data_IF_157661966674
#
_entry.id   IF_157661966674
#
_cell.length_a   1.000
_cell.length_b   1.000
_cell.length_c   1.000
_cell.angle_alpha   90.00
_cell.angle_beta   90.00
_cell.angle_gamma   90.00
#
_symmetry.space_group_name_H-M   'P 1'
#
loop_
_entity.id
_entity.type
_entity.pdbx_description
1 polymer ?
#
# COMPACT_ATOMS: atom_id res chain seq x y z
N UNK A 1 -13.79 -48.52 12.74
CA UNK A 1 -13.37 -49.51 13.02
C UNK A 1 -12.89 -49.57 11.80
N UNK A 2 -12.27 -49.42 10.84
CA UNK A 2 -10.95 -49.32 9.88
C UNK A 2 -9.70 -48.95 9.63
N UNK A 3 -9.31 -49.85 9.93
CA UNK A 3 -7.72 -49.80 9.83
C UNK A 3 -7.16 -49.64 8.44
N UNK A 4 -6.56 -48.88 7.84
CA UNK A 4 -5.58 -48.34 6.64
C UNK A 4 -4.32 -48.37 6.87
N UNK A 5 -4.19 -49.69 6.13
CA UNK A 5 -2.60 -50.15 6.70
C UNK A 5 -1.85 -49.54 5.37
N UNK A 6 -0.66 -48.41 5.73
CA UNK A 6 0.52 -48.09 4.94
C UNK A 6 1.24 -49.27 4.85
N UNK A 7 1.64 -49.76 3.61
CA UNK A 7 2.66 -51.01 3.22
C UNK A 7 4.24 -49.63 2.83
N UNK A 8 5.19 -49.80 3.06
CA UNK A 8 6.74 -49.48 2.91
C UNK A 8 6.82 -49.34 2.15
N UNK A 9 7.52 -47.93 1.18
CA UNK A 9 7.69 -47.68 -0.04
C UNK A 9 9.51 -48.35 -0.45
N UNK A 10 9.50 -49.23 -1.39
CA UNK A 10 10.94 -49.97 -2.04
C UNK A 10 11.83 -48.65 -1.96
N UNK A 11 12.72 -48.84 -1.98
CA UNK A 11 13.64 -47.82 -2.17
C UNK A 11 14.87 -48.51 -3.10
N UNK A 12 14.78 -47.71 -4.53
CA UNK A 12 15.29 -48.37 -5.62
C UNK A 12 16.94 -47.63 -5.29
N UNK A 13 18.06 -48.23 -5.62
CA UNK A 13 19.13 -47.83 -5.52
C UNK A 13 19.30 -46.45 -6.84
N UNK A 14 19.49 -45.07 -6.82
CA UNK A 14 20.09 -43.84 -7.63
C UNK A 14 21.57 -44.57 -8.04
N UNK A 15 21.75 -45.26 -9.50
CA UNK A 15 23.12 -45.18 -9.94
C UNK A 15 23.48 -44.24 -10.34
N UNK A 16 24.27 -43.37 -10.12
CA UNK A 16 25.34 -41.96 -10.47
C UNK A 16 25.80 -42.39 -11.69
N UNK A 17 25.30 -41.59 -12.66
CA UNK A 17 26.26 -41.89 -13.90
C UNK A 17 27.22 -41.34 -13.69
N UNK A 18 28.10 -42.28 -13.86
CA UNK A 18 29.91 -41.79 -14.15
C UNK A 18 30.08 -40.43 -15.19
N UNK A 19 30.61 -39.87 -14.50
CA UNK A 19 31.36 -38.37 -15.16
C UNK A 19 33.04 -38.52 -15.29
N UNK A 20 33.21 -39.73 -16.32
CA UNK A 20 34.37 -40.04 -16.68
C UNK A 20 35.08 -38.64 -17.41
N UNK A 21 36.39 -38.27 -16.94
CA UNK A 21 37.52 -37.72 -17.45
C UNK A 21 37.22 -35.70 -17.56
N UNK A 22 37.66 -35.85 -16.45
CA UNK A 22 38.84 -34.78 -16.40
C UNK A 22 40.06 -35.13 -15.65
N UNK A 23 41.30 -34.89 -16.07
CA UNK A 23 42.60 -35.23 -15.45
C UNK A 23 42.56 -35.05 -13.92
N UNK A 24 43.36 -35.71 -12.88
CA UNK A 24 42.77 -35.57 -11.42
C UNK A 24 43.75 -34.80 -11.12
N UNK A 25 44.74 -33.50 -11.69
CA UNK A 25 45.71 -33.18 -11.06
C UNK A 25 45.25 -31.70 -10.84
N UNK A 26 44.22 -31.32 -10.87
CA UNK A 26 43.57 -29.63 -10.60
C UNK A 26 42.59 -29.69 -9.80
N UNK A 27 42.65 -30.99 -8.43
CA UNK A 27 41.33 -30.80 -7.42
C UNK A 27 41.94 -30.59 -6.34
N UNK A 28 42.60 -29.41 -5.54
CA UNK A 28 42.65 -29.10 -4.33
C UNK A 28 43.28 -27.53 -4.09
N UNK A 29 43.15 -26.89 -5.30
CA UNK A 29 42.97 -25.50 -4.63
C UNK A 29 41.67 -25.06 -4.52
N UNK A 30 41.76 -24.62 -2.87
CA UNK A 30 41.03 -24.14 -2.18
C UNK A 30 40.33 -22.86 -3.10
N UNK A 31 39.14 -22.08 -3.68
CA UNK A 31 38.79 -21.11 -4.38
C UNK A 31 39.72 -20.22 -4.09
N UNK A 32 39.87 -19.85 -2.37
CA UNK A 32 40.03 -18.84 -1.15
C UNK A 32 41.54 -19.04 -2.01
N UNK A 33 42.58 -20.18 -1.79
CA UNK A 33 44.11 -20.20 -2.12
C UNK A 33 43.81 -19.73 -3.54
N UNK A 34 43.26 -19.76 -4.65
CA UNK A 34 43.20 -19.33 -6.07
C UNK A 34 43.51 -17.63 -5.98
N UNK A 35 42.46 -17.22 -5.02
CA UNK A 35 42.88 -15.60 -4.71
C UNK A 35 43.98 -14.95 -4.01
N UNK A 36 44.41 -16.01 -3.33
CA UNK A 36 45.61 -15.77 -2.69
C UNK A 36 46.95 -15.95 -3.46
N UNK A 37 46.99 -16.65 -4.32
CA UNK A 37 48.13 -16.87 -5.13
C UNK A 37 48.73 -15.99 -6.15
N UNK A 38 49.55 -15.02 -6.12
CA UNK A 38 50.06 -14.29 -6.93
C UNK A 38 50.26 -14.56 -8.36
N UNK A 39 50.46 -16.21 -9.08
CA UNK A 39 50.33 -16.50 -10.18
C UNK A 39 49.02 -16.71 -10.64
N UNK A 40 48.04 -16.61 -9.96
CA UNK A 40 46.56 -16.95 -10.31
C UNK A 40 46.17 -15.65 -10.98
N UNK A 41 44.76 -15.69 -12.28
CA UNK A 41 44.03 -15.21 -12.98
C UNK A 41 43.17 -14.62 -11.87
N UNK A 42 42.71 -15.08 -10.61
CA UNK A 42 41.89 -14.78 -9.71
C UNK A 42 42.49 -13.50 -8.96
N UNK A 43 44.03 -13.04 -9.03
CA UNK A 43 44.50 -12.71 -7.82
C UNK A 43 44.81 -11.26 -8.11
N UNK A 44 43.72 -10.41 -7.36
CA UNK A 44 43.95 -8.85 -7.19
C UNK A 44 45.10 -8.07 -6.13
N UNK A 45 46.45 -7.76 -6.74
CA UNK A 45 47.29 -7.38 -6.20
C UNK A 45 46.84 -5.97 -4.82
N UNK A 46 47.43 -6.15 -3.63
CA UNK A 46 47.00 -4.75 -2.81
C UNK A 46 46.41 -3.45 -3.65
N UNK A 47 45.52 -2.82 -3.20
CA UNK A 47 45.58 -1.21 -4.06
C UNK A 47 45.48 -1.40 -5.08
N UNK A 48 44.78 -2.54 -5.97
CA UNK A 48 44.20 -2.66 -7.39
C UNK A 48 42.27 -2.84 -6.89
N UNK A 49 42.25 -1.85 -8.10
CA UNK A 49 40.46 -1.56 -8.19
C UNK A 49 40.03 -2.98 -9.46
N UNK A 50 39.00 -3.90 -8.58
CA UNK A 50 38.75 -5.33 -9.44
C UNK A 50 38.32 -4.49 -10.95
N UNK A 51 38.11 -5.11 -11.88
CA UNK A 51 37.31 -5.12 -13.14
C UNK A 51 35.94 -4.39 -12.79
N UNK A 52 35.18 -3.19 -13.47
CA UNK A 52 34.27 -2.74 -13.28
C UNK A 52 33.38 -3.33 -13.73
N UNK A 53 32.01 -3.43 -12.79
CA UNK A 53 31.30 -4.46 -13.25
C UNK A 53 30.43 -3.82 -14.84
N UNK A 54 30.23 -4.97 -15.92
CA UNK A 54 29.91 -4.36 -16.91
C UNK A 54 28.16 -3.68 -17.63
N UNK A 55 27.61 -4.20 -16.06
CA UNK A 55 26.58 -4.11 -15.53
C UNK A 55 26.47 -2.60 -15.21
N UNK A 56 25.71 -1.27 -15.30
CA UNK A 56 24.96 -0.13 -14.55
C UNK A 56 24.78 -0.81 -13.14
N UNK A 57 25.44 0.01 -12.38
CA UNK A 57 24.81 -0.50 -10.76
C UNK A 57 23.39 -0.46 -10.25
N UNK A 58 22.97 -1.46 -10.16
CA UNK A 58 21.55 -1.99 -9.85
C UNK A 58 20.76 -1.09 -9.67
N UNK A 59 21.28 0.22 -8.43
CA UNK A 59 20.33 1.22 -7.90
C UNK A 59 19.74 1.63 -9.38
N UNK A 60 20.73 2.01 -10.20
CA UNK A 60 20.06 3.13 -11.70
C UNK A 60 18.66 2.48 -12.07
N UNK A 61 18.38 0.72 -12.26
CA UNK A 61 17.84 0.72 -12.85
C UNK A 61 16.66 0.11 -11.97
N UNK A 62 16.95 0.14 -10.67
CA UNK A 62 15.72 -0.31 -9.71
C UNK A 62 14.88 1.06 -9.27
N UNK A 63 15.87 2.32 -9.72
CA UNK A 63 14.78 3.69 -9.74
C UNK A 63 14.02 4.37 -10.68
N UNK A 64 14.61 4.22 -11.76
CA UNK A 64 13.97 4.48 -13.41
C UNK A 64 12.77 3.26 -13.08
N UNK A 65 12.61 2.46 -12.73
CA UNK A 65 11.50 1.20 -12.94
C UNK A 65 10.70 1.26 -11.66
N UNK A 66 10.97 2.51 -10.73
CA UNK A 66 10.47 2.54 -9.48
C UNK A 66 9.27 3.99 -9.81
N UNK A 67 10.10 4.66 -10.28
CA UNK A 67 9.93 6.08 -11.39
C UNK A 67 8.11 6.04 -11.82
N UNK A 68 9.04 4.99 -12.45
CA UNK A 68 7.78 5.02 -13.38
C UNK A 68 6.42 4.31 -12.81
N UNK A 69 6.21 3.19 -12.16
CA UNK A 69 5.87 2.48 -11.75
C UNK A 69 4.75 3.85 -10.73
N UNK A 70 5.52 4.64 -9.86
CA UNK A 70 4.79 5.62 -9.17
C UNK A 70 3.82 6.30 -9.81
N UNK A 71 4.42 6.94 -11.26
CA UNK A 71 4.02 7.86 -12.17
C UNK A 71 2.67 6.95 -12.59
N UNK A 72 2.44 5.71 -12.90
CA UNK A 72 1.66 4.87 -13.73
C UNK A 72 0.46 5.25 -12.38
N UNK A 73 1.00 4.66 -11.31
CA UNK A 73 -0.24 4.57 -10.06
C UNK A 73 -0.95 5.55 -9.69
N UNK A 74 0.16 6.73 -9.89
CA UNK A 74 -0.66 8.06 -9.50
C UNK A 74 -1.62 8.58 -10.76
N UNK A 75 -1.33 8.55 -11.60
CA UNK A 75 -2.34 8.42 -13.27
C UNK A 75 -3.38 8.01 -12.84
N UNK A 76 -3.22 6.29 -12.42
CA UNK A 76 -4.51 5.55 -12.52
C UNK A 76 -5.47 5.81 -11.03
N UNK A 77 -4.41 6.40 -10.03
CA UNK A 77 -5.48 6.64 -8.78
C UNK A 77 -6.56 8.26 -9.36
N UNK A 78 -5.80 8.96 -9.43
CA UNK A 78 -6.53 10.48 -10.27
C UNK A 78 -7.50 10.30 -11.36
N UNK A 79 -7.25 8.91 -12.35
CA UNK A 79 -8.89 8.69 -13.11
C UNK A 79 -9.97 8.06 -12.38
N UNK A 80 -9.15 7.54 -11.18
CA UNK A 80 -10.38 7.04 -10.44
C UNK A 80 -11.07 7.82 -9.46
N UNK A 81 -10.39 9.59 -9.55
CA UNK A 81 -11.07 10.39 -8.78
C UNK A 81 -10.74 10.97 -7.35
N UNK A 82 -9.64 10.36 -6.72
CA UNK A 82 -8.82 10.01 -5.96
C UNK A 82 -8.65 11.71 -5.38
N UNK A 83 -8.77 11.80 -4.60
CA UNK A 83 -7.70 13.39 -4.17
C UNK A 83 -5.94 13.44 -4.27
N UNK A 84 -5.53 13.48 -5.28
CA UNK A 84 -3.64 13.14 -4.79
C UNK A 84 -3.06 14.01 -3.83
N UNK A 85 -4.23 14.56 -2.76
CA UNK A 85 -3.12 15.32 -1.67
C UNK A 85 -3.74 14.27 -0.49
N UNK A 86 -4.23 12.98 -0.99
CA UNK A 86 -4.56 11.57 -0.25
C UNK A 86 -3.44 10.91 -0.04
N UNK A 87 -2.41 11.00 -1.23
CA UNK A 87 -1.49 10.11 -2.16
C UNK A 87 -0.55 9.84 -0.55
N UNK A 88 -0.45 8.32 -0.54
CA UNK A 88 0.40 7.83 0.80
C UNK A 88 1.21 6.56 -0.05
N UNK A 89 2.30 6.81 0.36
CA UNK A 89 3.21 5.23 -0.29
C UNK A 89 3.62 4.58 0.94
N UNK A 90 3.36 3.27 0.90
CA UNK A 90 3.94 2.35 1.95
C UNK A 90 4.75 1.37 1.58
N UNK A 91 5.80 1.15 2.09
CA UNK A 91 6.74 0.27 1.59
C UNK A 91 6.24 -1.18 2.14
N UNK A 92 6.00 -2.14 1.51
CA UNK A 92 5.90 -3.33 2.17
C UNK A 92 7.42 -3.86 2.29
N UNK A 93 7.38 -4.14 3.82
CA UNK A 93 8.48 -5.35 4.81
C UNK A 93 8.04 -6.44 4.57
N UNK A 94 9.55 -7.09 5.29
CA UNK A 94 9.27 -8.67 5.24
C UNK A 94 8.25 -8.92 6.52
N UNK A 95 7.89 -7.97 7.77
CA UNK A 95 7.39 -7.88 8.85
C UNK A 95 6.16 -7.78 8.68
N UNK A 96 5.53 -7.44 6.98
CA UNK A 96 4.19 -7.00 7.00
C UNK A 96 3.60 -8.44 7.15
N UNK A 97 4.13 -9.81 6.62
CA UNK A 97 3.61 -11.27 6.12
C UNK A 97 3.13 -11.47 7.29
N UNK A 98 2.41 -12.61 7.23
CA UNK A 98 1.98 -13.74 7.87
C UNK A 98 2.47 -15.38 7.95
N UNK A 99 2.48 -16.27 8.34
CA UNK A 99 2.36 -18.04 7.69
C UNK A 99 1.69 -17.95 6.54
N UNK A 100 0.91 -17.23 5.76
CA UNK A 100 0.28 -17.63 4.66
C UNK A 100 1.10 -16.84 3.74
N UNK A 101 2.23 -15.83 3.45
CA UNK A 101 3.55 -15.95 2.71
C UNK A 101 2.64 -14.61 1.85
N UNK A 102 1.66 -13.92 2.51
CA UNK A 102 1.23 -12.22 2.14
C UNK A 102 0.80 -12.00 3.28
N UNK A 103 0.84 -10.27 3.47
CA UNK A 103 1.03 -9.52 3.64
C UNK A 103 -0.37 -9.72 4.56
N UNK A 104 -0.32 -9.79 5.81
CA UNK A 104 -1.32 -9.89 6.91
C UNK A 104 -2.77 -8.73 6.66
N UNK A 105 -3.59 -9.50 7.04
CA UNK A 105 -5.38 -8.65 6.58
C UNK A 105 -5.07 -7.67 7.64
N UNK A 106 -4.76 -7.53 8.88
CA UNK A 106 -4.64 -6.20 9.86
C UNK A 106 -3.86 -5.10 9.56
N UNK A 107 -3.24 -5.74 8.69
CA UNK A 107 -1.43 -4.51 8.46
C UNK A 107 -2.60 -3.68 7.49
N UNK A 108 -3.13 -3.99 6.53
CA UNK A 108 -4.04 -3.03 5.53
C UNK A 108 -4.75 -2.10 6.35
N UNK A 109 -5.42 -2.25 7.51
CA UNK A 109 -5.81 -1.25 8.27
C UNK A 109 -4.97 -0.23 8.94
N UNK A 110 -3.92 -0.73 9.06
CA UNK A 110 -2.95 0.11 9.55
C UNK A 110 -2.56 0.75 8.37
N UNK A 111 -2.23 0.37 7.29
CA UNK A 111 -1.90 1.87 6.19
C UNK A 111 -2.72 2.04 5.84
N UNK A 112 -4.40 2.16 5.91
CA UNK A 112 -5.11 2.70 5.85
C UNK A 112 -5.07 3.86 6.44
N UNK A 113 -4.90 3.72 7.89
CA UNK A 113 -4.88 4.42 8.99
C UNK A 113 -3.92 5.44 9.09
N UNK A 114 -3.04 5.46 8.72
CA UNK A 114 -1.92 5.98 8.38
C UNK A 114 -2.22 7.10 7.23
N UNK A 115 -2.44 6.40 5.77
CA UNK A 115 -3.14 7.80 5.05
C UNK A 115 -4.05 8.30 5.19
N UNK A 116 -5.00 7.84 6.16
CA UNK A 116 -6.79 8.49 6.43
C UNK A 116 -6.02 9.56 7.30
N UNK A 117 -4.71 9.70 7.67
CA UNK A 117 -4.26 10.79 8.81
C UNK A 117 -3.61 11.66 8.16
N UNK A 118 -2.80 11.38 6.79
CA UNK A 118 -2.23 12.55 5.78
C UNK A 118 -3.87 13.41 5.44
N UNK A 119 -4.59 12.16 4.76
CA UNK A 119 -5.36 12.89 4.00
C UNK A 119 -6.81 14.28 5.17
N UNK A 120 -6.32 13.65 6.54
CA UNK A 120 -7.08 14.27 7.70
C UNK A 120 -6.40 15.79 7.89
N UNK A 121 -5.08 15.87 7.68
CA UNK A 121 -3.99 17.10 8.40
C UNK A 121 -4.61 17.80 6.85
N UNK A 122 -4.31 17.14 5.23
CA UNK A 122 -4.79 17.50 4.41
C UNK A 122 -6.59 18.95 4.39
N UNK A 123 -7.30 18.20 5.06
CA UNK A 123 -8.84 18.30 4.92
C UNK A 123 -8.76 19.52 6.06
N UNK A 124 -7.88 19.48 7.17
CA UNK A 124 -7.94 20.44 8.32
C UNK A 124 -7.52 22.04 7.73
N UNK A 125 -6.06 21.75 6.98
CA UNK A 125 -5.55 22.59 6.35
C UNK A 125 -6.43 23.83 5.55
N UNK A 126 -7.53 22.53 4.59
CA UNK A 126 -8.57 23.28 3.58
C UNK A 126 -8.96 24.15 4.69
N UNK A 127 -9.79 23.67 5.72
CA UNK A 127 -10.62 24.07 6.22
C UNK A 127 -10.71 25.34 7.19
N UNK A 128 -9.30 25.50 8.23
CA UNK A 128 -8.82 26.44 8.19
C UNK A 128 -7.27 26.81 8.93
N UNK A 129 -6.39 26.24 7.91
CA UNK A 129 -5.04 26.57 7.75
C UNK A 129 -4.26 25.60 8.97
N UNK A 130 -3.00 25.71 9.25
CA UNK A 130 -2.38 24.87 9.84
C UNK A 130 -3.00 24.79 10.97
N UNK A 131 -3.59 25.91 11.67
CA UNK A 131 -3.86 25.38 13.27
C UNK A 131 -4.49 24.52 13.38
N UNK A 132 -5.76 24.51 12.36
CA UNK A 132 -6.79 23.49 12.48
C UNK A 132 -6.45 21.94 12.08
N UNK A 133 -5.40 21.84 11.36
CA UNK A 133 -4.63 20.65 10.88
C UNK A 133 -4.58 19.95 12.38
N UNK A 134 -3.78 20.86 12.96
CA UNK A 134 -3.03 20.33 14.25
C UNK A 134 -4.27 20.03 15.22
N UNK A 135 -4.87 20.81 15.76
CA UNK A 135 -5.91 20.46 16.51
C UNK A 135 -6.76 19.11 16.00
N UNK A 136 -7.28 19.32 14.55
CA UNK A 136 -7.92 17.57 14.14
C UNK A 136 -6.78 16.55 14.77
N UNK A 137 -5.64 17.02 14.20
CA UNK A 137 -4.53 15.82 14.95
C UNK A 137 -4.48 15.47 16.26
N UNK A 138 -4.73 16.30 17.15
CA UNK A 138 -5.00 16.54 18.22
C UNK A 138 -5.68 16.02 19.29
N UNK A 139 -7.10 15.84 18.30
CA UNK A 139 -8.09 15.66 19.18
C UNK A 139 -8.53 16.91 19.60
N UNK A 140 -8.67 18.18 19.05
CA UNK A 140 -8.74 19.16 20.25
C UNK A 140 -10.35 19.94 19.11
N UNK A 141 -11.32 20.71 20.09
CA UNK A 141 -12.55 21.30 19.13
C UNK A 141 -12.94 20.03 18.17
N UNK A 142 -13.55 20.04 17.03
CA UNK A 142 -13.74 19.27 16.53
C UNK A 142 -13.01 18.57 15.43
N UNK A 143 -12.73 17.23 15.45
CA UNK A 143 -12.24 16.07 14.51
C UNK A 143 -13.04 14.87 14.41
N UNK A 144 -12.47 14.20 13.58
CA UNK A 144 -13.13 12.92 12.89
C UNK A 144 -12.98 11.62 13.57
N UNK A 145 -13.67 10.75 13.99
CA UNK A 145 -13.37 9.68 14.64
C UNK A 145 -13.99 8.11 13.53
N UNK A 146 -13.22 7.14 13.24
CA UNK A 146 -13.68 6.30 12.35
C UNK A 146 -14.81 5.03 13.05
N UNK A 147 -16.28 5.67 12.51
CA UNK A 147 -17.12 4.81 13.30
C UNK A 147 -17.35 3.65 12.41
N UNK A 148 -17.08 3.39 11.05
CA UNK A 148 -17.12 1.95 10.18
C UNK A 148 -15.95 1.63 9.49
N UNK A 149 -15.75 0.42 8.94
CA UNK A 149 -14.57 0.44 7.80
C UNK A 149 -15.06 -0.70 7.28
N UNK A 150 -15.30 -1.07 5.95
CA UNK A 150 -15.63 -2.20 5.52
C UNK A 150 -14.03 -2.56 4.70
N UNK A 151 -13.78 -3.63 4.49
CA UNK A 151 -12.29 -3.91 3.60
C UNK A 151 -12.98 -4.75 2.57
N UNK A 152 -12.17 -4.66 1.29
CA UNK A 152 -12.34 -5.81 0.32
C UNK A 152 -10.78 -6.31 -0.06
N UNK A 153 -10.65 -7.47 0.23
CA UNK A 153 -9.29 -8.21 0.04
C UNK A 153 -9.35 -8.70 -1.46
N UNK A 154 -8.97 -8.14 -2.44
CA UNK A 154 -8.32 -8.47 -4.14
C UNK A 154 -7.79 -9.08 -4.39
N UNK A 155 -6.68 -9.01 -3.86
CA UNK A 155 -5.37 -9.94 -4.18
C UNK A 155 -4.63 -9.80 -3.39
N UNK A 156 -3.65 -11.06 -2.63
CA UNK A 156 -2.50 -11.00 -2.14
C UNK A 156 -1.55 -9.82 -2.78
N UNK A 157 -0.82 -9.01 -1.39
CA UNK A 157 -0.16 -8.47 -1.75
C UNK A 157 1.49 -9.30 -0.86
N UNK A 158 3.02 -9.11 -1.78
CA UNK A 158 3.96 -10.03 -0.92
C UNK A 158 5.14 -8.75 -1.12
N UNK A 159 5.76 -9.55 0.02
CA UNK A 159 7.36 -8.64 -0.02
C UNK A 159 8.26 -9.15 -1.67
N UNK A 160 9.15 -7.85 -2.13
CA UNK A 160 8.75 -6.62 -2.19
C UNK A 160 8.02 -6.09 -2.98
N UNK A 161 7.28 -5.01 -2.33
CA UNK A 161 5.97 -4.15 -3.08
C UNK A 161 5.74 -2.53 -2.65
N UNK A 162 5.88 -1.45 -3.26
CA UNK A 162 5.37 -0.51 -3.22
C UNK A 162 3.44 0.03 -3.13
N UNK A 163 2.92 0.44 -2.40
CA UNK A 163 1.79 0.47 -2.25
C UNK A 163 1.34 2.11 -2.35
N UNK A 164 0.41 2.41 -3.28
CA UNK A 164 -0.01 3.89 -3.15
C UNK A 164 -1.99 3.69 -2.64
N UNK A 165 -1.57 4.37 -1.70
CA UNK A 165 -2.77 4.59 -0.54
C UNK A 165 -3.49 5.96 -1.47
N UNK A 166 -4.97 5.78 -1.18
CA UNK A 166 -5.34 7.00 -1.67
C UNK A 166 -7.20 7.47 -0.84
N UNK A 167 -7.56 8.58 -0.81
CA UNK A 167 -8.66 8.54 0.12
C UNK A 167 -9.78 9.49 -0.96
N UNK A 168 -10.78 9.25 -0.72
CA UNK A 168 -11.73 10.38 -1.66
C UNK A 168 -13.08 10.08 -0.63
N UNK A 169 -13.93 11.03 -0.22
CA UNK A 169 -15.21 11.34 0.05
C UNK A 169 -16.19 11.01 -1.20
N UNK A 170 -17.48 10.35 -0.40
CA UNK A 170 -18.13 9.96 -1.60
C UNK A 170 -19.77 9.87 -0.75
N UNK A 171 -21.03 10.23 -1.74
CA UNK A 171 -22.36 10.53 -0.99
C UNK A 171 -22.93 9.00 -0.09
N UNK A 172 -22.15 8.50 -0.17
CA UNK A 172 -22.54 6.82 0.80
C UNK A 172 -24.02 6.31 -0.10
N UNK A 173 -24.32 4.95 0.19
CA UNK A 173 -25.32 4.06 -0.56
C UNK A 173 -26.46 5.07 -0.53
N UNK A 174 -27.34 4.61 -1.68
CA UNK A 174 -28.38 5.49 -2.20
C UNK A 174 -29.58 5.51 -0.89
N UNK A 175 -29.16 4.16 -0.05
CA UNK A 175 -30.46 4.40 0.73
C UNK A 175 -29.33 4.03 2.27
N UNK A 176 -29.62 4.78 3.14
CA UNK A 176 -28.83 4.58 4.61
C UNK A 176 -29.92 3.39 5.33
N UNK A 177 -29.45 2.65 5.82
CA UNK A 177 -30.13 1.47 6.66
C UNK A 177 -31.31 2.02 7.72
N UNK A 178 -30.98 3.11 7.86
CA UNK A 178 -32.25 3.54 8.37
C UNK A 178 -32.94 4.39 8.11
N UNK A 179 -33.36 4.28 6.64
CA UNK A 179 -33.77 5.47 5.46
C UNK A 179 -34.60 3.91 4.75
N UNK A 180 -34.49 3.05 4.90
CA UNK A 180 -35.32 1.85 4.32
C UNK A 180 -36.93 2.28 4.23
N UNK A 181 -37.19 3.20 5.20
CA UNK A 181 -38.74 3.48 5.89
C UNK A 181 -39.28 4.67 4.88
N UNK A 182 -38.06 5.48 3.92
CA UNK A 182 -38.62 6.70 3.49
C UNK A 182 -38.67 6.63 2.06
N UNK A 183 -40.00 6.74 1.22
CA UNK A 183 -40.90 6.26 0.04
C UNK A 183 -40.28 7.40 -0.42
N UNK A 184 -39.25 8.53 -0.60
CA UNK A 184 -39.26 9.68 -1.18
C UNK A 184 -38.00 10.11 -1.65
N UNK A 185 -37.55 9.81 -2.94
CA UNK A 185 -36.69 10.22 -3.48
C UNK A 185 -36.50 11.91 -3.98
N UNK A 186 -36.75 12.23 -3.02
CA UNK A 186 -36.01 14.01 -2.46
C UNK A 186 -34.72 14.36 -2.77
N UNK A 187 -34.19 15.14 -3.22
CA UNK A 187 -32.65 15.89 -3.14
C UNK A 187 -31.98 14.88 -1.72
N UNK A 188 -30.71 14.53 -2.10
CA UNK A 188 -29.78 13.86 -1.65
C UNK A 188 -29.23 14.76 -0.51
N UNK A 189 -30.06 14.38 1.05
CA UNK A 189 -29.39 15.24 2.08
C UNK A 189 -28.28 15.08 2.63
N UNK A 190 -26.95 15.17 2.27
CA UNK A 190 -25.87 14.57 2.72
C UNK A 190 -26.16 14.65 4.90
N UNK A 191 -25.69 13.62 5.31
CA UNK A 191 -25.61 13.60 6.79
C UNK A 191 -24.58 14.53 7.28
N UNK A 192 -25.23 15.18 8.15
CA UNK A 192 -25.53 16.65 8.53
C UNK A 192 -24.12 16.12 9.67
N UNK A 193 -23.62 14.88 10.80
CA UNK A 193 -22.71 14.45 11.73
C UNK A 193 -21.72 13.70 11.04
N UNK A 194 -21.70 13.49 9.81
CA UNK A 194 -20.90 11.93 9.55
C UNK A 194 -20.69 12.08 7.67
N UNK A 195 -19.68 11.44 7.51
CA UNK A 195 -19.64 11.33 5.54
C UNK A 195 -18.90 10.25 5.34
N UNK A 196 -19.12 9.36 3.96
CA UNK A 196 -18.35 8.81 3.54
C UNK A 196 -17.13 8.47 2.99
N UNK A 197 -15.74 7.91 3.00
CA UNK A 197 -14.15 8.10 3.02
C UNK A 197 -14.58 6.43 2.13
N UNK A 198 -13.92 5.92 0.45
CA UNK A 198 -13.76 5.56 0.51
C UNK A 198 -12.25 5.42 -0.03
N UNK A 199 -11.52 4.34 0.36
CA UNK A 199 -9.97 3.90 0.27
C UNK A 199 -9.60 3.12 -0.71
N UNK A 200 -8.73 3.43 -1.17
CA UNK A 200 -8.07 1.83 -2.28
C UNK A 200 -6.67 2.12 -1.94
N UNK A 201 -5.96 0.97 -2.17
CA UNK A 201 -4.62 0.50 -2.07
C UNK A 201 -4.24 0.07 -3.76
N UNK A 202 -3.29 0.80 -4.57
CA UNK A 202 -2.96 0.43 -5.77
C UNK A 202 -1.27 -0.49 -5.48
N UNK A 203 -1.09 -1.41 -6.06
CA UNK A 203 -0.04 -2.10 -5.87
C UNK A 203 1.01 -1.96 -7.38
N UNK A 204 2.24 -1.00 -6.83
CA UNK A 204 3.03 -1.22 -8.00
C UNK A 204 3.69 -2.26 -8.52
N UNK A 205 4.44 -3.39 -7.76
CA UNK A 205 4.41 -4.99 -8.82
C UNK A 205 3.42 -5.35 -8.93
N UNK A 206 2.23 -5.28 -9.01
CA UNK A 206 0.54 -5.87 -9.47
C UNK A 206 0.23 -4.73 -10.32
N UNK A 207 0.55 -3.62 -10.45
CA UNK A 207 -0.28 -2.67 -11.61
C UNK A 207 -1.61 -2.51 -11.29
N UNK A 208 -2.28 -2.91 -10.24
CA UNK A 208 -3.63 -2.72 -10.13
C UNK A 208 -4.07 -2.30 -9.08
N UNK A 209 -5.39 -2.06 -8.36
CA UNK A 209 -6.16 -2.24 -6.87
C UNK A 209 -5.99 -3.50 -6.72
N UNK A 210 -5.47 -3.57 -5.38
CA UNK A 210 -5.38 -5.20 -4.43
C UNK A 210 -6.48 -5.01 -3.22
N UNK A 211 -6.32 -3.77 -2.56
CA UNK A 211 -7.86 -3.45 -1.83
C UNK A 211 -8.50 -2.05 -2.05
N UNK A 212 -9.48 -2.45 -1.31
CA UNK A 212 -10.29 -1.18 -1.59
C UNK A 212 -11.61 -1.17 -0.12
N UNK A 213 -11.44 -0.08 0.57
CA UNK A 213 -12.52 0.10 1.64
C UNK A 213 -13.50 1.03 1.22
N UNK A 214 -14.73 0.77 2.40
CA UNK A 214 -15.90 2.09 2.72
C UNK A 214 -15.93 2.07 4.06
N UNK A 215 -15.63 3.86 4.44
CA UNK A 215 -14.85 3.80 5.63
C UNK A 215 -16.06 5.13 6.18
N UNK A 216 -16.58 5.27 7.40
CA UNK A 216 -17.89 6.43 7.71
C UNK A 216 -16.98 7.25 9.12
N UNK A 217 -17.09 8.19 8.58
CA UNK A 217 -15.86 9.20 9.61
C UNK A 217 -17.46 9.99 10.13
N UNK A 218 -17.40 10.31 11.68
CA UNK A 218 -18.12 11.16 12.23
C UNK A 218 -17.56 12.03 12.89
N UNK A 219 -18.17 13.73 12.17
CA UNK A 219 -17.62 14.66 13.10
C UNK A 219 -17.75 14.40 14.59
N UNK A 220 -17.30 14.75 15.70
CA UNK A 220 -16.65 14.80 16.68
C UNK A 220 -16.33 15.85 17.33
N UNK A 221 -17.32 16.55 18.32
CA UNK A 221 -16.44 17.71 19.41
C UNK A 221 -15.85 17.41 20.15
N UNK A 222 -14.63 17.38 20.46
CA UNK A 222 -13.83 16.81 21.54
C UNK A 222 -13.67 17.60 22.98
N UNK A 223 -14.64 18.92 22.67
CA UNK A 223 -14.77 19.81 24.18
C UNK A 223 -16.25 19.51 25.11
N UNK A 224 -17.34 19.08 23.88
CA UNK A 224 -18.18 19.04 23.76
C UNK A 224 -18.65 17.19 24.17
N UNK A 225 -17.70 16.50 24.14
CA UNK A 225 -18.06 14.73 24.10
C UNK A 225 -19.15 14.49 23.31
N UNK A 226 -19.10 14.91 22.31
CA UNK A 226 -20.57 14.49 21.42
C UNK A 226 -20.51 14.79 19.64
N UNK A 227 -21.16 13.67 19.32
CA UNK A 227 -21.12 14.37 17.34
C UNK A 227 -21.63 15.35 17.17
N UNK A 228 -21.06 15.83 16.55
CA UNK A 228 -21.43 17.72 16.04
C UNK A 228 -21.32 17.56 14.09
N UNK A 229 -22.21 18.68 13.92
CA UNK A 229 -22.39 19.42 12.54
C UNK A 229 -20.94 20.05 12.64
N UNK A 230 -20.27 20.28 11.83
CA UNK A 230 -18.22 20.71 11.93
C UNK A 230 -19.11 22.12 10.94
N UNK A 231 -19.78 22.72 10.62
CA UNK A 231 -20.03 24.20 10.05
C UNK A 231 -20.17 23.65 8.23
N UNK A 232 -20.49 25.14 7.93
CA UNK A 232 -20.30 25.05 6.20
C UNK A 232 -19.16 25.07 5.52
N UNK A 233 -18.17 25.26 6.42
CA UNK A 233 -16.65 25.34 5.71
C UNK A 233 -16.37 24.13 5.44
N UNK A 234 -16.33 22.88 6.65
CA UNK A 234 -16.37 21.57 6.32
C UNK A 234 -17.22 21.28 5.15
N UNK A 235 -18.57 21.03 5.19
CA UNK A 235 -18.89 20.82 4.62
C UNK A 235 -18.76 21.45 2.77
N UNK A 236 -18.36 22.33 2.38
CA UNK A 236 -18.17 22.89 1.23
C UNK A 236 -16.57 22.28 0.74
N UNK A 237 -15.69 22.05 1.94
CA UNK A 237 -14.85 21.10 1.73
C UNK A 237 -14.76 19.49 1.42
N UNK A 238 -15.50 19.00 1.84
CA UNK A 238 -15.60 17.66 1.59
C UNK A 238 -16.93 17.64 0.14
N UNK A 239 -17.64 18.40 -0.34
CA UNK A 239 -18.06 19.03 -1.44
C UNK A 239 -17.50 18.49 -2.49
N UNK A 240 -15.80 19.98 -2.12
CA UNK A 240 -15.12 19.82 -3.30
C UNK A 240 -14.42 18.63 -3.62
N UNK A 241 -14.41 17.78 -2.35
CA UNK A 241 -13.35 16.88 -2.66
C UNK A 241 -13.98 15.66 -3.23
N UNK A 242 -15.22 15.57 -2.88
CA UNK A 242 -16.39 14.44 -4.00
C UNK A 242 -16.33 14.80 -5.08
N UNK A 243 -16.48 15.82 -5.74
CA UNK A 243 -16.38 16.13 -7.00
C UNK A 243 -14.86 16.84 -7.99
N UNK A 244 -13.97 16.18 -7.23
CA UNK A 244 -12.60 16.79 -8.18
C UNK A 244 -12.36 16.24 -9.34
N UNK A 245 -12.84 15.83 -9.89
CA UNK A 245 -13.08 15.22 -11.71
C UNK A 245 -14.28 15.99 -12.67
N UNK A 246 -15.02 16.78 -11.89
CA UNK A 246 -15.92 17.37 -12.64
C UNK A 246 -15.67 19.08 -12.37
N UNK A 247 -14.37 19.75 -11.93
CA UNK A 247 -13.66 20.94 -12.18
C UNK A 247 -13.35 20.97 -13.77
N UNK A 248 -13.64 21.75 -14.31
CA UNK A 248 -13.00 21.95 -16.03
C UNK A 248 -11.46 22.25 -15.35
N UNK A 249 -10.89 21.64 -16.38
CA UNK A 249 -9.33 22.21 -16.61
C UNK A 249 -9.41 23.63 -17.05
N UNK A 250 -8.99 24.62 -16.17
CA UNK A 250 -8.83 25.93 -16.17
C UNK A 250 -7.15 26.61 -17.04
N UNK A 251 -6.96 25.39 -17.93
CA UNK A 251 -6.13 25.18 -18.74
C UNK A 251 -6.24 25.00 -20.51
N UNK A 252 -7.07 25.97 -21.15
CA UNK A 252 -6.92 25.73 -22.50
C UNK A 252 -6.65 27.29 -22.86
#
# INVERSE_FOLDING_TARGET
MHVVNLSPASRHPHTSREVDDIPDVIKKISLQDAFRDPSSPFHLPPGTQGPASPDPPAEFLHTEAQETRAEHARTKMLELGYDPSSFWEQRIVWGDHDAFQHVNNVRYVRFLESSRIEWMVSLGKEIGGASRADDMLAGRGISLILKTISIDYKRPVVYPDMLLIAHKPHPGPLVSTSDVHKTEFGQRRFPKTHFHLMGAIYSYAQRRIVTECDEVLVWYDYEKLAKCDPGEEATVALQRRMFLTQEPSAYE
#
